data_IF_526141777107
#
_entry.id   IF_526141777107
#
_cell.length_a   1.000
_cell.length_b   1.000
_cell.length_c   1.000
_cell.angle_alpha   90.00
_cell.angle_beta   90.00
_cell.angle_gamma   90.00
#
_symmetry.space_group_name_H-M   'P 1'
#
loop_
_entity.id
_entity.type
_entity.pdbx_description
1 polymer ?
#
# COMPACT_ATOMS: atom_id res chain seq x y z
N UNK A 1 -19.24 7.89 50.06
CA UNK A 1 -18.01 9.22 49.81
C UNK A 1 -18.83 9.43 48.27
N UNK A 2 -18.89 10.71 47.90
CA UNK A 2 -19.24 11.14 46.76
C UNK A 2 -17.88 10.73 45.45
N UNK A 3 -19.41 10.40 44.34
CA UNK A 3 -18.08 10.33 43.30
C UNK A 3 -17.45 10.86 42.68
N UNK A 4 -16.08 11.13 42.48
CA UNK A 4 -15.51 12.42 42.21
C UNK A 4 -16.20 12.35 40.57
N UNK A 5 -16.53 13.40 40.04
CA UNK A 5 -17.16 13.99 38.47
C UNK A 5 -15.73 14.78 38.43
N UNK A 6 -14.90 14.09 37.14
CA UNK A 6 -14.02 14.98 36.85
C UNK A 6 -14.62 16.23 36.19
N UNK A 7 -14.55 17.53 36.53
CA UNK A 7 -14.45 18.75 35.45
C UNK A 7 -13.91 18.39 34.06
N UNK A 8 -14.65 18.85 33.04
CA UNK A 8 -14.28 18.62 32.14
C UNK A 8 -14.51 17.53 31.09
N UNK A 9 -15.10 16.16 31.95
CA UNK A 9 -15.18 14.83 31.41
C UNK A 9 -16.20 14.80 29.84
N UNK A 10 -17.25 15.96 29.25
CA UNK A 10 -17.49 15.94 28.30
C UNK A 10 -16.82 16.47 27.68
N UNK A 11 -15.98 17.58 27.51
CA UNK A 11 -15.18 18.16 26.59
C UNK A 11 -13.81 17.55 26.21
N UNK A 12 -13.85 16.41 27.29
CA UNK A 12 -12.46 15.45 26.75
C UNK A 12 -13.27 14.30 26.16
N UNK A 13 -14.30 14.07 26.04
CA UNK A 13 -14.89 13.17 25.57
C UNK A 13 -15.03 13.34 24.04
N UNK A 14 -15.79 14.60 23.80
CA UNK A 14 -15.49 15.37 22.90
C UNK A 14 -14.37 15.43 21.86
N UNK A 15 -13.59 16.03 22.54
CA UNK A 15 -11.60 15.79 21.69
C UNK A 15 -11.51 14.74 21.32
N UNK A 16 -11.53 13.24 22.32
CA UNK A 16 -11.35 12.39 21.39
C UNK A 16 -12.19 11.67 20.77
N UNK A 17 -13.46 12.22 20.52
CA UNK A 17 -14.40 11.94 19.16
C UNK A 17 -13.86 12.31 18.09
N UNK A 18 -13.54 13.26 18.36
CA UNK A 18 -12.27 13.83 17.04
C UNK A 18 -11.47 13.89 16.71
N UNK A 19 -10.52 13.89 17.58
CA UNK A 19 -8.83 12.90 17.75
C UNK A 19 -9.55 10.99 17.02
N UNK A 20 -10.19 10.75 17.37
CA UNK A 20 -10.51 9.02 16.70
C UNK A 20 -11.11 9.56 15.01
N UNK A 21 -11.71 10.52 14.79
CA UNK A 21 -12.62 10.39 13.54
C UNK A 21 -11.54 10.78 12.54
N UNK A 22 -10.69 12.09 12.86
CA UNK A 22 -9.20 12.44 11.99
C UNK A 22 -8.28 11.05 12.04
N UNK A 23 -8.10 10.32 13.39
CA UNK A 23 -7.38 9.42 12.77
C UNK A 23 -7.67 8.07 12.02
N UNK A 24 -9.10 8.20 11.90
CA UNK A 24 -9.74 7.05 11.19
C UNK A 24 -9.14 7.70 9.60
N UNK A 25 -9.90 9.10 9.23
CA UNK A 25 -9.53 9.59 8.02
C UNK A 25 -8.03 9.55 7.27
N UNK A 26 -7.37 9.44 8.38
CA UNK A 26 -5.43 9.57 8.45
C UNK A 26 -5.57 7.95 7.70
N UNK A 27 -5.87 7.12 8.33
CA UNK A 27 -5.76 5.58 8.06
C UNK A 27 -6.09 5.32 6.98
N UNK A 28 -7.52 5.71 6.25
CA UNK A 28 -7.43 5.73 5.11
C UNK A 28 -7.04 6.26 3.89
N UNK A 29 -6.26 7.19 4.19
CA UNK A 29 -5.47 8.28 3.38
C UNK A 29 -4.27 7.44 3.37
N UNK A 30 -3.28 7.16 4.93
CA UNK A 30 -2.55 5.90 4.78
C UNK A 30 -2.52 4.69 3.61
N UNK A 31 -3.93 3.70 3.85
CA UNK A 31 -4.09 2.73 2.92
C UNK A 31 -3.73 3.17 1.50
N UNK A 32 -4.05 4.38 0.95
CA UNK A 32 -3.49 4.24 -0.67
C UNK A 32 -2.67 4.47 -0.52
N UNK A 33 -1.79 5.30 0.56
CA UNK A 33 -0.17 5.47 0.26
C UNK A 33 0.55 4.07 -0.14
N UNK A 34 0.48 3.24 0.58
CA UNK A 34 0.81 1.55 1.24
C UNK A 34 0.45 1.20 -0.29
N UNK A 35 -0.27 1.18 -1.20
CA UNK A 35 -0.97 0.23 -2.15
C UNK A 35 -0.15 1.30 -3.49
N UNK A 36 0.30 2.35 -3.45
CA UNK A 36 1.11 2.66 -4.15
C UNK A 36 2.74 2.84 -4.23
N UNK A 37 2.67 2.45 -2.80
CA UNK A 37 4.64 2.06 -2.73
C UNK A 37 4.13 0.49 -2.73
N UNK A 38 3.44 -0.64 -2.87
CA UNK A 38 3.51 -2.05 -3.15
C UNK A 38 3.58 -2.23 -4.71
N UNK A 39 2.96 -1.12 -5.48
CA UNK A 39 2.77 -1.35 -6.90
C UNK A 39 4.24 -0.75 -7.38
N UNK A 40 4.95 0.21 -6.69
CA UNK A 40 6.26 0.41 -7.60
C UNK A 40 6.71 -0.46 -7.16
N UNK A 41 7.13 -1.32 -5.70
CA UNK A 41 7.94 -2.60 -5.18
C UNK A 41 7.29 -3.68 -6.48
N UNK A 42 6.37 -4.21 -6.57
CA UNK A 42 6.36 -4.93 -7.78
C UNK A 42 6.75 -4.79 -8.99
N UNK A 43 6.83 -3.41 -9.86
CA UNK A 43 7.75 -2.59 -10.90
C UNK A 43 9.00 -2.98 -10.66
N UNK A 44 9.89 -2.34 -9.80
CA UNK A 44 10.85 -3.15 -9.83
C UNK A 44 11.13 -4.42 -9.40
N UNK A 45 10.47 -4.97 -9.04
CA UNK A 45 10.96 -6.86 -9.29
C UNK A 45 11.03 -7.45 -10.88
N UNK A 46 10.02 -6.78 -11.07
CA UNK A 46 10.01 -6.73 -12.85
C UNK A 46 10.88 -6.01 -13.61
N UNK A 47 11.32 -5.65 -13.23
CA UNK A 47 12.81 -4.76 -14.01
C UNK A 47 14.01 -5.66 -13.45
N UNK A 48 13.98 -5.96 -12.09
CA UNK A 48 15.05 -6.80 -11.63
C UNK A 48 15.22 -8.39 -12.26
N UNK A 49 13.59 -8.77 -12.49
CA UNK A 49 13.71 -10.26 -13.10
C UNK A 49 14.06 -10.26 -14.64
N UNK A 50 13.45 -9.07 -15.12
CA UNK A 50 14.19 -8.75 -16.85
C UNK A 50 15.10 -8.73 -16.64
N UNK A 51 16.21 -8.33 -16.14
CA UNK A 51 17.72 -7.72 -15.66
C UNK A 51 18.52 -8.64 -15.45
N UNK A 52 17.67 -9.83 -14.59
CA UNK A 52 18.47 -10.78 -14.13
C UNK A 52 18.39 -11.86 -15.22
N UNK A 53 17.17 -11.93 -15.92
CA UNK A 53 17.46 -13.20 -17.26
C UNK A 53 18.11 -12.98 -18.26
N UNK A 54 18.85 -11.98 -18.45
CA UNK A 54 20.38 -11.69 -19.26
C UNK A 54 21.74 -12.72 -18.87
N UNK A 55 21.79 -12.85 -17.54
CA UNK A 55 22.52 -13.51 -17.47
C UNK A 55 22.40 -15.07 -17.46
N UNK A 56 21.66 -15.97 -17.78
CA UNK A 56 21.89 -17.18 -17.42
C UNK A 56 21.74 -17.70 -19.06
N UNK A 57 22.07 -18.66 -19.52
CA UNK A 57 22.69 -19.18 -20.87
C UNK A 57 21.27 -20.00 -21.19
N UNK A 58 21.10 -20.85 -20.13
CA UNK A 58 19.69 -21.37 -20.30
C UNK A 58 18.32 -20.89 -20.88
N UNK A 59 18.20 -20.88 -22.51
CA UNK A 59 16.76 -20.10 -22.87
C UNK A 59 15.82 -20.67 -21.96
N UNK A 60 15.32 -21.94 -21.37
CA UNK A 60 14.50 -22.44 -20.31
C UNK A 60 14.10 -21.49 -19.10
N UNK A 61 15.30 -21.26 -18.70
CA UNK A 61 15.44 -20.26 -17.16
C UNK A 61 15.12 -18.99 -17.69
N UNK A 62 15.27 -17.95 -18.81
CA UNK A 62 15.33 -17.17 -19.24
C UNK A 62 13.70 -16.98 -19.52
N UNK A 63 13.13 -17.59 -20.48
CA UNK A 63 11.72 -17.67 -20.61
C UNK A 63 10.46 -17.88 -19.71
N UNK A 64 11.39 -18.26 -18.71
CA UNK A 64 10.42 -18.66 -17.48
C UNK A 64 10.27 -17.11 -16.26
N UNK A 65 11.39 -16.26 -16.42
CA UNK A 65 11.90 -15.38 -15.85
C UNK A 65 11.41 -14.33 -16.57
N UNK A 66 11.02 -14.05 -17.92
CA UNK A 66 10.33 -13.09 -18.75
C UNK A 66 8.85 -13.66 -18.59
N UNK A 67 8.24 -14.92 -18.64
CA UNK A 67 7.02 -15.47 -18.12
C UNK A 67 6.30 -14.68 -17.30
N UNK A 68 6.95 -14.81 -15.91
CA UNK A 68 6.85 -14.59 -14.14
C UNK A 68 6.64 -12.98 -14.37
N UNK A 69 8.17 -12.18 -14.87
CA UNK A 69 8.07 -10.51 -14.99
C UNK A 69 6.84 -10.34 -15.83
N UNK A 70 6.56 -10.89 -16.87
CA UNK A 70 5.23 -10.67 -17.42
C UNK A 70 3.64 -10.14 -16.71
N UNK A 71 4.01 -11.76 -16.10
CA UNK A 71 2.83 -11.94 -15.44
C UNK A 71 2.55 -10.65 -14.02
N UNK A 72 3.51 -10.45 -13.28
CA UNK A 72 3.42 -9.25 -12.70
C UNK A 72 3.48 -8.19 -13.11
N UNK A 73 4.06 -7.83 -14.25
CA UNK A 73 3.74 -6.58 -15.10
C UNK A 73 2.04 -6.11 -15.40
N UNK A 74 1.60 -7.38 -15.81
CA UNK A 74 0.02 -7.33 -16.08
C UNK A 74 -0.72 -6.98 -14.33
N UNK A 75 -0.04 -7.35 -13.82
CA UNK A 75 -1.01 -7.18 -12.35
C UNK A 75 -0.58 -5.91 -11.26
N UNK A 76 0.32 -5.77 -12.00
CA UNK A 76 0.54 -3.79 -11.60
C UNK A 76 0.15 -3.25 -12.15
N UNK A 77 -0.16 -3.27 -13.75
CA UNK A 77 -0.99 -2.64 -14.38
C UNK A 77 -2.14 -2.50 -14.37
N UNK A 78 -2.69 -3.94 -13.98
CA UNK A 78 -4.12 -3.97 -13.33
C UNK A 78 -4.22 -3.16 -11.72
N UNK A 79 -3.71 -3.01 -11.11
CA UNK A 79 -3.18 -2.29 -9.69
C UNK A 79 -3.82 -1.26 -9.63
N UNK A 80 -2.76 -0.23 -10.89
CA UNK A 80 -2.74 0.97 -11.27
C UNK A 80 -4.09 1.47 -11.77
N UNK A 81 -4.55 0.35 -12.55
CA UNK A 81 -6.21 1.00 -12.96
C UNK A 81 -7.38 1.09 -11.86
N UNK A 82 -6.79 0.57 -10.76
CA UNK A 82 -8.05 0.54 -9.74
C UNK A 82 -7.39 1.46 -8.77
N UNK A 83 -6.33 1.49 -9.14
CA UNK A 83 -5.82 3.03 -7.77
C UNK A 83 -6.64 4.44 -8.06
N UNK A 84 -7.55 4.97 -7.04
CA UNK A 84 -8.38 6.16 -7.30
C UNK A 84 -6.97 7.29 -7.72
N UNK A 85 -7.19 7.99 -8.33
CA UNK A 85 -6.49 8.80 -9.42
C UNK A 85 -5.91 10.00 -7.92
N UNK A 86 -4.81 10.00 -8.52
CA UNK A 86 -3.44 11.39 -7.68
C UNK A 86 -4.66 12.24 -7.28
N UNK A 87 -4.63 12.88 -6.13
CA UNK A 87 -5.42 14.15 -5.52
C UNK A 87 -5.04 15.17 -6.39
#
# INVERSE_FOLDING_TARGET
MPQYQPTGYAESYALDAQADALTAGGEKAASSSDDYVRVTVILASVLFLVGLGGHFSLHVVRMILVGVAAALLLGAAASILQLPGPP
#
